data_IF_714485959524
#
_entry.id   IF_714485959524
#
_cell.length_a   1.000
_cell.length_b   1.000
_cell.length_c   1.000
_cell.angle_alpha   90.00
_cell.angle_beta   90.00
_cell.angle_gamma   90.00
#
_symmetry.space_group_name_H-M   'P 1'
#
loop_
_entity.id
_entity.type
_entity.pdbx_description
1 polymer ?
#
# COMPACT_ATOMS: atom_id res chain seq x y z
N UNK A 1 -27.89 -19.56 59.68
CA UNK A 1 -29.33 -20.38 60.63
C UNK A 1 -29.83 -20.79 59.57
N UNK A 2 -30.53 -21.93 59.51
CA UNK A 2 -30.24 -23.29 60.47
C UNK A 2 -30.50 -24.86 59.16
N UNK A 3 -29.59 -25.27 59.14
CA UNK A 3 -30.16 -26.74 59.70
C UNK A 3 -31.15 -27.39 59.75
N UNK A 4 -31.84 -28.40 58.97
CA UNK A 4 -32.27 -29.53 59.00
C UNK A 4 -33.34 -29.70 60.23
N UNK A 5 -34.25 -30.44 60.18
CA UNK A 5 -33.47 -32.52 59.57
C UNK A 5 -34.69 -33.11 58.65
N UNK A 6 -34.09 -34.26 58.47
CA UNK A 6 -34.97 -35.61 57.43
C UNK A 6 -34.19 -36.43 57.50
N UNK A 7 -33.70 -37.10 58.80
CA UNK A 7 -32.99 -38.12 58.73
C UNK A 7 -33.27 -39.59 58.27
N UNK A 8 -32.20 -40.12 57.81
CA UNK A 8 -31.46 -41.56 58.00
C UNK A 8 -32.49 -42.95 57.82
N UNK A 9 -31.19 -43.82 57.18
CA UNK A 9 -30.37 -45.29 57.26
C UNK A 9 -31.19 -46.14 56.06
N UNK A 10 -30.26 -47.03 56.11
CA UNK A 10 -30.37 -48.36 55.63
C UNK A 10 -30.93 -48.79 54.31
N UNK A 11 -30.60 -49.58 53.54
CA UNK A 11 -29.30 -50.80 54.04
C UNK A 11 -28.64 -51.22 52.91
N UNK A 12 -27.33 -51.08 52.91
CA UNK A 12 -26.42 -51.90 51.74
C UNK A 12 -27.03 -53.50 50.86
N UNK A 13 -26.20 -52.87 49.78
CA UNK A 13 -25.83 -54.27 49.13
C UNK A 13 -25.11 -53.50 48.09
N UNK A 14 -23.81 -53.98 48.34
CA UNK A 14 -23.07 -53.87 47.37
C UNK A 14 -22.82 -55.19 46.77
N UNK A 15 -22.90 -55.09 44.96
CA UNK A 15 -22.35 -55.69 44.26
C UNK A 15 -22.06 -55.16 43.46
N UNK A 16 -19.97 -55.37 43.00
CA UNK A 16 -19.29 -54.61 41.96
C UNK A 16 -19.75 -55.31 40.90
N UNK A 17 -19.60 -55.12 39.78
CA UNK A 17 -19.72 -55.61 38.65
C UNK A 17 -18.75 -54.85 37.75
N UNK A 18 -17.54 -54.92 37.99
CA UNK A 18 -16.12 -54.39 37.47
C UNK A 18 -16.24 -55.20 35.97
N UNK A 19 -15.95 -54.77 34.75
CA UNK A 19 -15.44 -55.57 33.61
C UNK A 19 -16.33 -56.08 32.21
N UNK A 20 -15.64 -54.98 31.66
CA UNK A 20 -15.95 -55.05 29.76
C UNK A 20 -16.29 -53.51 29.67
N UNK A 21 -15.44 -52.87 28.74
CA UNK A 21 -15.91 -52.75 27.54
C UNK A 21 -14.38 -52.35 26.46
N UNK A 22 -14.49 -54.01 26.04
CA UNK A 22 -13.57 -54.06 24.61
C UNK A 22 -14.24 -53.57 23.62
N UNK A 23 -13.77 -52.67 22.86
CA UNK A 23 -13.73 -52.26 21.84
C UNK A 23 -13.06 -50.52 20.63
N UNK A 24 -12.28 -51.10 20.77
CA UNK A 24 -11.41 -49.56 20.07
C UNK A 24 -12.57 -48.60 19.42
N UNK A 25 -12.50 -47.55 19.52
CA UNK A 25 -13.48 -46.47 18.67
C UNK A 25 -12.45 -46.22 17.47
N UNK A 26 -13.16 -46.67 16.42
CA UNK A 26 -12.38 -46.27 15.10
C UNK A 26 -11.96 -44.58 14.61
N UNK A 27 -10.66 -44.09 15.07
CA UNK A 27 -10.74 -42.96 14.63
C UNK A 27 -10.52 -42.63 13.28
N UNK A 28 -11.48 -42.64 12.62
CA UNK A 28 -11.96 -42.26 10.77
C UNK A 28 -10.74 -41.06 10.61
N UNK A 29 -9.94 -41.34 10.57
CA UNK A 29 -9.18 -40.44 9.34
C UNK A 29 -9.74 -38.97 8.48
N UNK A 30 -9.98 -37.83 8.23
CA UNK A 30 -10.28 -37.44 7.27
C UNK A 30 -9.91 -38.10 6.01
N UNK A 31 -10.88 -38.39 5.21
CA UNK A 31 -10.31 -38.78 3.27
C UNK A 31 -9.28 -37.53 2.87
N UNK A 32 -8.22 -38.00 2.73
CA UNK A 32 -7.60 -36.91 1.82
C UNK A 32 -8.35 -36.38 0.81
N UNK A 33 -8.21 -35.30 0.40
CA UNK A 33 -9.13 -34.28 -0.63
C UNK A 33 -7.52 -34.82 -1.85
N UNK A 34 -8.33 -35.64 -2.49
CA UNK A 34 -7.31 -35.43 -4.19
C UNK A 34 -7.33 -34.46 -4.17
N UNK A 35 -6.15 -33.76 -4.18
CA UNK A 35 -5.75 -32.26 -4.86
C UNK A 35 -5.75 -32.48 -6.17
N UNK A 36 -6.37 -31.70 -7.05
CA UNK A 36 -6.48 -32.08 -7.67
C UNK A 36 -4.78 -32.00 -8.90
N UNK A 37 -4.64 -32.34 -9.44
CA UNK A 37 -3.14 -32.67 -10.15
C UNK A 37 -2.59 -31.26 -10.61
N UNK A 38 -3.61 -30.18 -10.82
CA UNK A 38 -2.67 -28.81 -11.62
C UNK A 38 -2.23 -28.21 -10.65
N UNK A 39 -1.96 -28.53 -9.25
CA UNK A 39 -1.30 -27.54 -8.48
C UNK A 39 0.13 -27.89 -8.03
N UNK A 40 0.36 -29.60 -8.88
CA UNK A 40 1.48 -30.05 -8.34
C UNK A 40 2.88 -29.44 -9.17
N UNK A 41 2.88 -27.75 -8.76
CA UNK A 41 4.58 -27.27 -9.22
C UNK A 41 4.79 -26.24 -7.97
N UNK A 42 4.13 -26.30 -6.97
CA UNK A 42 4.48 -25.26 -5.63
C UNK A 42 5.44 -25.83 -4.52
N UNK A 43 6.41 -26.98 -5.25
CA UNK A 43 7.43 -27.97 -4.20
C UNK A 43 8.67 -27.45 -4.69
N UNK A 44 9.58 -27.48 -4.38
CA UNK A 44 11.15 -27.20 -5.06
C UNK A 44 11.70 -28.97 -5.22
N UNK A 45 12.34 -29.29 -5.65
CA UNK A 45 12.60 -30.73 -5.88
C UNK A 45 13.34 -30.68 -4.19
N UNK A 46 13.76 -30.10 -3.27
CA UNK A 46 14.43 -29.59 -1.78
C UNK A 46 13.30 -29.58 -1.05
N UNK A 47 11.95 -30.18 -1.12
CA UNK A 47 10.93 -29.70 -0.33
C UNK A 47 10.47 -28.36 0.10
N UNK A 48 11.17 -27.73 0.02
CA UNK A 48 11.05 -26.29 0.37
C UNK A 48 9.74 -25.37 -0.74
N UNK A 49 8.56 -24.26 -0.36
CA UNK A 49 7.43 -24.36 -0.79
C UNK A 49 8.26 -23.73 -1.59
N UNK A 50 7.30 -23.18 -2.86
CA UNK A 50 7.69 -22.29 -3.89
C UNK A 50 8.04 -21.17 -3.61
N UNK A 51 9.30 -19.95 -4.45
CA UNK A 51 8.96 -18.34 -3.72
C UNK A 51 7.63 -18.16 -4.05
N UNK A 52 6.67 -17.25 -3.95
CA UNK A 52 5.67 -16.70 -4.54
C UNK A 52 5.97 -15.24 -5.11
N UNK A 53 6.36 -16.04 -6.58
CA UNK A 53 6.64 -15.46 -7.15
C UNK A 53 5.67 -14.00 -8.05
N UNK A 54 6.12 -12.89 -7.88
CA UNK A 54 5.52 -11.78 -8.60
C UNK A 54 5.45 -12.19 -10.18
N UNK A 55 4.46 -11.96 -11.15
CA UNK A 55 4.55 -11.87 -12.49
C UNK A 55 3.91 -11.35 -13.11
N UNK A 56 4.24 -9.82 -13.52
CA UNK A 56 5.58 -10.13 -13.96
C UNK A 56 6.58 -9.51 -12.73
N UNK A 57 7.64 -9.71 -12.75
CA UNK A 57 9.16 -9.09 -11.39
C UNK A 57 8.42 -7.99 -11.14
N UNK A 58 9.35 -7.56 -9.83
CA UNK A 58 8.71 -6.32 -9.75
C UNK A 58 9.92 -5.48 -9.97
N UNK A 59 10.25 -4.67 -9.99
CA UNK A 59 10.97 -3.56 -10.05
C UNK A 59 12.09 -3.23 -8.63
N UNK A 60 12.98 -2.79 -8.63
CA UNK A 60 13.51 -2.62 -7.57
C UNK A 60 13.08 -1.48 -6.59
N UNK A 61 11.95 -0.76 -7.07
CA UNK A 61 10.86 -0.04 -6.86
C UNK A 61 9.75 -0.67 -5.57
N UNK A 62 9.88 -2.13 -5.76
CA UNK A 62 8.75 -2.33 -5.10
C UNK A 62 9.15 -3.52 -4.34
N UNK A 63 7.77 -4.54 -3.43
CA UNK A 63 8.44 -5.81 -3.06
C UNK A 63 7.55 -6.64 -3.66
N UNK A 64 7.58 -7.75 -3.73
CA UNK A 64 6.58 -8.87 -3.96
C UNK A 64 5.94 -9.37 -2.53
N UNK A 65 4.48 -9.13 -2.97
CA UNK A 65 3.90 -9.45 -1.38
C UNK A 65 2.35 -9.98 -1.98
N UNK A 66 1.76 -11.32 -0.92
CA UNK A 66 0.77 -12.02 -1.23
C UNK A 66 -0.67 -10.98 -0.71
N UNK A 67 -1.54 -11.55 -1.68
CA UNK A 67 -2.68 -10.38 -1.37
C UNK A 67 -3.39 -11.41 0.02
N UNK A 68 -3.63 -11.08 1.30
CA UNK A 68 -4.03 -12.22 2.43
C UNK A 68 -5.30 -12.76 1.77
N UNK A 69 -5.85 -12.57 0.91
CA UNK A 69 -7.32 -13.09 0.55
C UNK A 69 -7.53 -13.89 -0.33
N UNK A 70 -6.26 -13.82 -1.27
CA UNK A 70 -5.80 -14.44 -2.46
C UNK A 70 -4.81 -15.49 -2.59
N UNK A 71 -4.66 -15.96 -3.49
CA UNK A 71 -3.40 -16.90 -4.09
C UNK A 71 -2.59 -16.21 -5.10
N UNK A 72 -2.82 -14.65 -5.31
CA UNK A 72 -2.23 -13.91 -6.39
C UNK A 72 -1.37 -12.98 -5.81
N UNK A 73 -0.25 -13.25 -6.01
CA UNK A 73 1.28 -11.74 -5.59
C UNK A 73 1.42 -10.92 -6.49
N UNK A 74 1.14 -9.80 -5.89
CA UNK A 74 1.52 -8.45 -6.48
C UNK A 74 2.75 -7.44 -5.63
N UNK A 75 3.15 -6.85 -6.63
CA UNK A 75 3.89 -5.87 -6.54
C UNK A 75 3.48 -5.22 -5.40
N UNK A 76 4.39 -4.64 -4.52
CA UNK A 76 3.70 -3.63 -3.25
C UNK A 76 4.61 -2.23 -3.76
N UNK A 77 4.46 -1.19 -4.74
CA UNK A 77 5.70 0.02 -4.88
C UNK A 77 5.83 0.83 -3.60
N UNK A 78 6.82 1.07 -3.88
CA UNK A 78 7.07 2.42 -3.05
C UNK A 78 6.94 3.64 -3.15
N UNK A 79 6.33 5.00 -2.32
CA UNK A 79 6.08 5.55 -2.99
C UNK A 79 5.97 6.53 -3.75
N UNK A 80 5.41 7.33 -4.81
CA UNK A 80 6.14 7.89 -5.89
C UNK A 80 6.13 6.84 -7.40
N UNK A 81 6.07 5.46 -6.94
CA UNK A 81 6.06 4.34 -8.22
C UNK A 81 4.75 3.87 -8.21
N UNK A 82 4.47 3.37 -9.51
CA UNK A 82 3.74 2.86 -10.30
C UNK A 82 3.90 1.88 -11.50
N UNK A 83 2.26 1.07 -11.74
CA UNK A 83 2.54 0.21 -12.44
C UNK A 83 2.87 -1.35 -11.77
N UNK A 84 2.11 -2.29 -12.63
CA UNK A 84 1.99 -4.07 -12.18
C UNK A 84 3.25 -4.16 -11.36
N UNK A 85 4.56 -3.76 -11.99
CA UNK A 85 5.51 -4.08 -11.17
C UNK A 85 6.75 -3.05 -10.55
N UNK A 86 5.86 -1.54 -10.46
CA UNK A 86 6.22 -0.79 -9.87
C UNK A 86 7.63 0.23 -10.99
N UNK A 87 7.29 -0.01 -12.24
CA UNK A 87 7.97 0.27 -13.45
C UNK A 87 8.27 1.52 -13.91
N UNK A 88 7.25 2.62 -13.44
CA UNK A 88 6.71 3.49 -13.76
C UNK A 88 6.79 4.42 -12.62
N UNK A 89 6.79 5.76 -12.34
CA UNK A 89 6.37 7.13 -12.11
C UNK A 89 5.03 7.00 -11.70
N UNK A 90 4.55 7.75 -10.63
CA UNK A 90 2.96 8.22 -10.39
C UNK A 90 2.81 9.70 -11.54
N UNK A 91 1.74 9.59 -11.56
CA UNK A 91 1.82 11.03 -12.57
C UNK A 91 2.61 12.42 -11.30
N UNK A 92 3.23 13.75 -12.07
CA UNK A 92 3.99 14.45 -10.96
C UNK A 92 4.91 13.80 -10.18
N UNK A 93 5.82 12.89 -10.59
CA UNK A 93 6.86 12.23 -10.00
C UNK A 93 8.02 12.28 -11.12
N UNK A 94 9.25 11.87 -10.87
CA UNK A 94 10.16 12.40 -12.09
C UNK A 94 11.72 11.20 -11.51
N UNK A 95 12.22 10.94 -12.43
CA UNK A 95 13.39 10.56 -12.49
C UNK A 95 13.64 9.12 -11.54
N UNK A 96 14.84 8.40 -11.82
CA UNK A 96 15.12 6.69 -11.03
C UNK A 96 13.93 7.11 -9.59
N UNK A 97 14.22 7.77 -8.97
CA UNK A 97 13.46 7.63 -7.60
C UNK A 97 12.44 8.13 -7.36
N UNK A 98 11.34 8.29 -8.78
CA UNK A 98 10.12 9.32 -8.91
C UNK A 98 9.99 10.12 -7.78
N UNK A 99 10.62 11.39 -7.90
CA UNK A 99 10.66 12.38 -6.74
C UNK A 99 9.77 13.27 -7.62
N UNK A 100 9.24 13.45 -5.96
CA UNK A 100 8.01 14.65 -6.47
C UNK A 100 8.22 15.77 -7.01
N UNK A 101 7.42 15.96 -8.60
CA UNK A 101 8.11 17.25 -9.02
C UNK A 101 7.95 19.09 -8.02
N UNK A 102 7.24 18.99 -7.15
CA UNK A 102 6.78 19.69 -6.29
C UNK A 102 8.41 20.50 -5.35
N UNK A 103 8.83 19.44 -5.00
CA UNK A 103 10.53 19.48 -4.38
C UNK A 103 11.36 19.86 -5.53
N UNK A 104 10.92 20.16 -6.68
CA UNK A 104 12.15 20.81 -7.81
C UNK A 104 11.23 22.27 -7.99
N UNK A 105 10.02 22.30 -8.13
CA UNK A 105 9.10 23.25 -9.12
C UNK A 105 8.30 24.07 -7.99
N UNK A 106 8.08 23.91 -6.85
CA UNK A 106 7.48 24.56 -5.83
C UNK A 106 8.27 24.48 -4.42
N UNK A 107 9.59 25.44 -4.36
CA UNK A 107 9.88 25.45 -2.70
C UNK A 107 8.94 26.04 -1.60
N UNK A 108 7.59 26.84 -2.35
CA UNK A 108 7.04 27.41 -1.02
C UNK A 108 5.78 26.14 -1.13
N UNK A 109 5.58 25.29 -0.98
CA UNK A 109 4.65 24.15 -0.97
C UNK A 109 3.07 24.66 -1.18
N UNK A 110 3.34 25.64 -2.41
CA UNK A 110 1.68 26.47 -2.92
C UNK A 110 1.05 25.35 -3.14
N UNK A 111 -0.10 25.71 -2.76
CA UNK A 111 -0.89 24.34 -2.85
C UNK A 111 -1.68 24.60 -4.59
N UNK A 112 -1.56 25.98 -5.23
CA UNK A 112 -1.53 26.28 -6.21
C UNK A 112 -0.04 25.61 -7.02
N UNK A 113 -0.32 24.72 -7.66
CA UNK A 113 0.90 24.50 -8.61
C UNK A 113 0.67 25.71 -9.84
N UNK A 114 1.80 26.01 -9.95
CA UNK A 114 2.31 27.31 -10.76
C UNK A 114 3.21 26.77 -12.08
N UNK A 115 3.30 25.45 -12.14
CA UNK A 115 4.11 24.60 -13.06
C UNK A 115 3.56 23.57 -13.60
N UNK A 116 3.93 23.55 -14.83
CA UNK A 116 3.96 21.81 -15.10
C UNK A 116 5.13 21.02 -15.04
N UNK A 117 5.90 20.31 -15.23
CA UNK A 117 6.59 19.55 -14.93
C UNK A 117 6.94 18.20 -15.72
N UNK A 118 8.17 18.03 -15.94
CA UNK A 118 8.81 16.42 -17.14
C UNK A 118 8.64 15.91 -16.06
N UNK A 119 7.20 15.28 -16.02
CA UNK A 119 7.43 13.95 -15.37
C UNK A 119 7.52 12.54 -16.13
N UNK A 120 7.79 11.20 -15.41
CA UNK A 120 7.82 10.01 -15.44
C UNK A 120 9.65 9.52 -15.43
N UNK A 121 9.48 8.12 -15.83
CA UNK A 121 10.68 7.40 -15.18
C UNK A 121 11.95 7.32 -15.94
N UNK A 122 13.47 8.37 -15.42
CA UNK A 122 13.94 8.72 -16.66
C UNK A 122 14.00 9.96 -17.11
N UNK A 123 12.82 10.97 -16.38
CA UNK A 123 12.91 12.42 -16.75
C UNK A 123 13.51 13.12 -15.93
N UNK A 124 13.86 14.28 -16.30
CA UNK A 124 14.27 15.23 -15.55
C UNK A 124 14.03 15.95 -14.39
N UNK A 125 12.50 16.33 -14.46
CA UNK A 125 11.85 16.67 -13.61
C UNK A 125 11.81 18.35 -13.66
N UNK A 126 12.14 18.79 -15.21
CA UNK A 126 12.65 20.29 -15.74
C UNK A 126 10.94 21.28 -15.41
N UNK A 127 10.97 22.21 -14.94
CA UNK A 127 10.02 23.19 -14.45
C UNK A 127 9.73 23.75 -15.76
N UNK A 128 8.18 23.99 -16.19
CA UNK A 128 7.33 24.82 -16.58
C UNK A 128 6.71 25.77 -15.90
N UNK A 129 6.58 27.28 -16.07
CA UNK A 129 5.95 28.13 -14.52
C UNK A 129 4.30 28.43 -16.35
N UNK A 130 3.83 28.20 -15.36
CA UNK A 130 2.26 29.17 -15.93
C UNK A 130 2.31 30.73 -16.36
N UNK A 131 1.82 30.78 -17.14
CA UNK A 131 1.78 32.47 -17.90
C UNK A 131 1.74 33.41 -16.58
N UNK A 132 1.75 33.32 -15.47
CA UNK A 132 1.91 34.75 -14.87
C UNK A 132 2.97 34.42 -13.55
N UNK A 133 3.99 33.42 -13.91
CA UNK A 133 4.75 33.14 -13.08
C UNK A 133 6.11 32.55 -13.72
N UNK A 134 7.26 32.91 -13.29
CA UNK A 134 8.43 32.72 -13.65
C UNK A 134 9.85 32.36 -12.42
N UNK A 135 10.81 32.30 -13.12
CA UNK A 135 11.76 31.83 -12.56
C UNK A 135 12.54 29.95 -12.54
N UNK A 136 13.21 29.53 -11.93
CA UNK A 136 13.71 27.94 -12.58
C UNK A 136 12.57 27.21 -11.70
N UNK A 137 12.14 27.59 -10.67
CA UNK A 137 11.04 26.81 -9.62
C UNK A 137 9.73 28.05 -9.45
N UNK A 138 9.30 28.87 -10.77
CA UNK A 138 8.11 29.49 -11.02
C UNK A 138 7.51 29.66 -9.09
N UNK A 139 9.16 30.65 -8.38
CA UNK A 139 9.01 31.20 -7.35
C UNK A 139 9.01 32.63 -7.86
N UNK A 140 7.99 33.58 -9.04
CA UNK A 140 8.34 34.75 -8.74
C UNK A 140 7.38 35.09 -9.79
N UNK A 141 6.84 36.41 -9.92
CA UNK A 141 5.50 36.97 -11.21
C UNK A 141 7.07 37.42 -12.47
N UNK A 142 5.87 36.87 -13.64
CA UNK A 142 6.55 37.14 -14.65
C UNK A 142 6.64 38.32 -14.86
N UNK A 143 7.52 39.09 -15.50
CA UNK A 143 7.17 40.19 -15.82
C UNK A 143 6.09 41.21 -15.97
N UNK A 144 5.89 42.24 -15.83
CA UNK A 144 4.60 42.63 -16.03
C UNK A 144 3.19 42.40 -14.59
N UNK A 145 3.73 41.79 -14.16
CA UNK A 145 2.56 40.86 -13.27
C UNK A 145 2.83 41.64 -11.62
N UNK A 146 2.06 41.57 -10.84
CA UNK A 146 2.41 42.35 -9.47
C UNK A 146 2.53 41.02 -8.23
N UNK A 147 2.64 40.63 -7.44
CA UNK A 147 3.01 39.63 -6.76
C UNK A 147 2.51 39.94 -4.98
N UNK A 148 1.52 39.39 -4.41
CA UNK A 148 0.87 39.38 -3.22
C UNK A 148 1.92 38.04 -2.90
N UNK A 149 1.41 37.77 -1.54
CA UNK A 149 1.95 36.66 -0.56
C UNK A 149 0.87 36.66 0.32
N UNK A 150 -0.56 36.35 0.31
CA UNK A 150 -1.49 36.36 1.42
C UNK A 150 -1.24 34.95 1.98
N UNK A 151 -0.99 34.81 3.41
CA UNK A 151 -0.57 33.38 3.88
C UNK A 151 0.30 32.69 3.23
N UNK A 152 1.33 33.68 3.22
CA UNK A 152 2.60 32.90 2.65
C UNK A 152 2.68 32.50 1.18
N UNK A 153 1.66 32.41 0.69
CA UNK A 153 1.53 31.96 -0.92
C UNK A 153 1.59 32.67 -1.86
N UNK A 154 2.72 32.77 -2.86
CA UNK A 154 2.30 33.18 -4.11
C UNK A 154 1.24 33.74 -4.96
N UNK A 155 0.78 34.51 -4.73
CA UNK A 155 -0.02 35.38 -6.31
C UNK A 155 0.45 36.29 -7.34
N UNK A 156 0.10 36.35 -8.39
CA UNK A 156 0.39 36.80 -9.20
C UNK A 156 -0.77 37.13 -10.50
N UNK A 157 -1.06 38.75 -10.06
CA UNK A 157 -2.11 38.86 -10.46
C UNK A 157 -1.43 40.20 -11.50
N UNK A 158 -2.58 40.78 -12.70
CA UNK A 158 -2.13 41.29 -13.73
C UNK A 158 -2.24 40.73 -14.71
N UNK A 159 -2.00 41.71 -16.42
CA UNK A 159 -1.85 40.88 -17.56
C UNK A 159 -0.38 41.43 -17.86
N UNK A 160 0.21 40.76 -18.63
CA UNK A 160 1.36 41.13 -20.03
C UNK A 160 1.27 42.34 -20.10
N UNK A 161 0.28 42.79 -20.74
CA UNK A 161 -0.19 43.96 -21.09
C UNK A 161 0.00 45.34 -20.64
N UNK A 162 -0.46 44.91 -19.22
CA UNK A 162 -0.85 45.99 -18.20
C UNK A 162 0.26 46.89 -18.04
N UNK A 163 0.91 47.36 -18.46
CA UNK A 163 1.77 48.47 -18.44
C UNK A 163 0.79 50.03 -17.64
N UNK A 164 1.21 49.60 -16.55
CA UNK A 164 0.80 50.56 -15.43
C UNK A 164 1.62 51.69 -15.33
N UNK A 165 0.59 52.46 -16.79
CA UNK A 165 1.67 53.93 -16.76
C UNK A 165 1.56 54.31 -15.26
N UNK A 166 2.76 55.13 -14.67
CA UNK A 166 2.18 56.48 -13.96
C UNK A 166 1.97 57.54 -14.30
N UNK A 167 0.96 57.60 -13.79
CA UNK A 167 -0.05 58.77 -13.12
C UNK A 167 -0.26 59.29 -12.42
#
# INVERSE_FOLDING_TARGET
>A
MFVAPGDIMSTALIIVAFGLPAAANSAQLPRRREASESQLSAILPDGAPQPFECRPPCSTAGACVLNGTSSLAHCACRPGFGGSACEQCLPGFFGRDCTPCQTKCNPTNDANAHFECDDGIGSTGDCRCVRAYAGERCDKCAAGYVGTRPAGILVCEGEPSSRHGLH
#
